data_IF_373851659786
#
_entry.id   IF_373851659786
#
_cell.length_a   1.000
_cell.length_b   1.000
_cell.length_c   1.000
_cell.angle_alpha   90.00
_cell.angle_beta   90.00
_cell.angle_gamma   90.00
#
_symmetry.space_group_name_H-M   'P 1'
#
loop_
_entity.id
_entity.type
_entity.pdbx_description
1 polymer ?
#
# COMPACT_ATOMS: atom_id res chain seq x y z
N UNK A 1 -2.59 28.51 6.83
CA UNK A 1 -1.92 27.16 6.90
C UNK A 1 -2.55 26.35 6.59
N UNK A 2 -2.31 24.97 5.68
CA UNK A 2 -3.15 23.84 5.30
C UNK A 2 -3.17 22.66 6.43
N UNK A 3 -3.84 22.44 7.25
CA UNK A 3 -3.87 21.37 8.40
C UNK A 3 -3.37 20.29 7.51
N UNK A 4 -3.00 19.84 5.96
CA UNK A 4 -3.34 18.94 5.72
C UNK A 4 -2.33 18.24 6.56
N UNK A 5 -3.25 16.66 6.41
CA UNK A 5 -2.51 15.40 7.57
C UNK A 5 -2.80 14.02 7.08
N UNK A 6 -2.98 14.05 5.91
CA UNK A 6 -3.32 12.76 4.71
C UNK A 6 -1.87 13.11 3.40
N UNK A 7 -1.41 12.32 3.58
CA UNK A 7 -0.59 11.66 2.81
C UNK A 7 -0.72 10.38 1.68
N UNK A 8 -0.63 10.31 0.45
CA UNK A 8 -0.17 9.14 -0.07
C UNK A 8 1.45 9.06 -0.06
N UNK A 9 1.91 7.81 0.17
CA UNK A 9 3.27 7.94 0.87
C UNK A 9 4.06 6.31 0.11
N UNK A 10 5.03 6.62 -0.28
CA UNK A 10 5.65 5.34 -0.77
C UNK A 10 7.00 5.03 -0.87
N UNK A 11 7.57 4.56 -0.72
CA UNK A 11 9.02 4.07 -0.81
C UNK A 11 10.16 3.01 -1.53
N UNK A 12 11.15 3.44 -1.69
CA UNK A 12 12.21 2.05 -2.55
C UNK A 12 13.27 2.03 -1.21
N UNK A 13 13.80 0.69 -1.38
CA UNK A 13 14.31 -0.06 -0.72
C UNK A 13 15.36 -0.86 -0.70
N UNK A 14 16.67 -0.73 -0.08
CA UNK A 14 18.13 -1.33 -0.90
C UNK A 14 17.58 -2.86 -0.87
N UNK A 15 17.19 -3.44 -0.21
CA UNK A 15 16.53 -4.72 -0.48
C UNK A 15 15.20 -4.99 0.58
N UNK A 16 14.57 -6.23 0.39
CA UNK A 16 13.45 -6.87 1.01
C UNK A 16 13.29 -6.69 2.47
N UNK A 17 12.87 -5.75 2.85
CA UNK A 17 12.50 -5.14 4.05
C UNK A 17 13.95 -4.20 5.09
N UNK A 18 15.03 -3.93 4.00
CA UNK A 18 15.44 -3.25 4.31
C UNK A 18 15.45 -1.52 4.52
N UNK A 19 16.77 -0.69 4.32
CA UNK A 19 16.97 0.52 4.74
C UNK A 19 16.09 1.28 3.46
N UNK A 20 15.39 2.30 3.51
CA UNK A 20 14.74 3.11 2.48
C UNK A 20 16.09 3.63 1.52
N UNK A 21 16.07 4.01 0.60
CA UNK A 21 17.02 4.60 -0.48
C UNK A 21 16.02 5.81 -1.21
N UNK A 22 14.65 5.75 -1.37
CA UNK A 22 13.99 6.75 -1.32
C UNK A 22 13.07 6.89 -1.28
N UNK A 23 12.22 7.79 -0.45
CA UNK A 23 10.67 8.38 0.03
C UNK A 23 9.92 9.27 -0.54
N UNK A 24 8.70 9.23 -0.93
CA UNK A 24 7.64 10.10 -2.02
C UNK A 24 6.86 10.18 -1.32
N UNK A 25 6.13 11.24 -1.07
CA UNK A 25 4.53 11.52 -0.57
C UNK A 25 4.06 12.69 -1.73
N UNK A 26 2.63 12.64 -1.48
CA UNK A 26 1.69 13.71 -2.22
C UNK A 26 0.72 13.44 -0.86
N UNK A 27 0.86 15.35 -0.88
CA UNK A 27 -0.77 15.16 -0.07
C UNK A 27 -2.04 15.55 -0.75
N UNK A 28 -2.76 14.57 -0.04
CA UNK A 28 -4.48 14.62 -0.28
C UNK A 28 -5.28 15.00 0.55
N UNK A 29 -6.91 15.62 0.10
CA UNK A 29 -7.68 15.85 0.72
C UNK A 29 -8.85 14.86 0.37
N UNK A 30 -9.43 14.52 1.50
CA UNK A 30 -10.82 13.89 1.53
C UNK A 30 -12.44 15.07 1.61
N UNK A 31 -12.64 15.43 0.78
CA UNK A 31 -13.80 16.49 1.61
C UNK A 31 -15.33 15.44 1.60
N UNK A 32 -15.86 15.75 2.66
CA UNK A 32 -17.40 15.60 2.93
C UNK A 32 -18.27 15.76 1.85
N UNK A 33 -18.14 15.14 0.58
CA UNK A 33 -19.00 15.45 -0.09
C UNK A 33 -18.14 13.71 -1.25
N UNK A 34 -17.31 13.33 -0.67
CA UNK A 34 -16.60 12.04 -1.42
C UNK A 34 -15.08 12.86 -2.39
N UNK A 35 -15.09 14.15 -2.60
CA UNK A 35 -14.42 14.59 -3.54
C UNK A 35 -13.07 14.33 -3.36
N UNK A 36 -12.23 13.68 -3.57
CA UNK A 36 -10.63 13.54 -3.68
C UNK A 36 -9.28 14.49 -4.61
N UNK A 37 -8.86 15.65 -3.57
CA UNK A 37 -8.30 16.19 -4.53
C UNK A 37 -6.72 15.86 -4.03
N UNK A 38 -6.10 16.32 -4.99
CA UNK A 38 -4.28 15.86 -5.05
C UNK A 38 -4.20 17.21 -4.73
N UNK A 39 -2.98 17.78 -3.67
CA UNK A 39 -2.53 19.05 -3.48
C UNK A 39 -1.54 18.98 -4.12
N UNK A 40 -1.44 20.40 -4.72
CA UNK A 40 -0.61 20.63 -6.10
C UNK A 40 0.87 21.18 -5.88
N UNK A 41 0.41 21.42 -4.37
CA UNK A 41 2.03 22.21 -3.76
C UNK A 41 2.98 21.18 -2.54
N UNK A 42 2.07 20.31 -2.55
CA UNK A 42 2.75 19.56 -1.40
C UNK A 42 2.69 18.03 -2.05
N UNK A 43 4.25 17.89 -2.19
CA UNK A 43 4.43 17.06 -2.47
C UNK A 43 6.51 16.95 -2.62
N UNK A 44 6.62 15.74 -1.93
CA UNK A 44 8.29 15.42 -1.56
C UNK A 44 8.75 14.16 -2.26
N UNK A 45 10.43 14.32 -2.66
CA UNK A 45 10.99 13.04 -3.11
C UNK A 45 12.29 13.39 -2.44
N UNK A 46 13.13 12.21 -1.87
CA UNK A 46 13.81 12.70 -1.99
C UNK A 46 14.69 11.35 -1.54
N UNK A 47 16.37 10.79 -1.74
CA UNK A 47 16.84 9.81 -1.85
C UNK A 47 17.55 9.50 -0.79
N UNK A 48 18.40 8.47 -0.23
CA UNK A 48 19.09 8.32 1.40
C UNK A 48 19.94 6.93 0.99
N UNK A 49 20.77 7.28 1.19
CA UNK A 49 22.02 6.11 1.21
C UNK A 49 22.28 5.12 2.55
N UNK A 50 21.39 3.94 1.98
CA UNK A 50 21.53 2.86 2.92
C UNK A 50 22.63 2.20 3.85
N UNK A 51 22.49 1.71 4.63
CA UNK A 51 23.97 1.54 5.18
C UNK A 51 24.69 0.00 4.92
N UNK A 52 23.81 -0.32 3.88
CA UNK A 52 24.75 -1.46 2.86
C UNK A 52 24.28 -1.33 1.76
N UNK A 53 25.19 -2.22 0.52
CA UNK A 53 25.06 -2.15 -1.10
C UNK A 53 23.21 -2.20 -1.56
N UNK A 54 23.14 -2.24 -2.33
CA UNK A 54 21.46 -2.48 -2.95
C UNK A 54 21.95 -3.88 -3.39
N UNK A 55 20.91 -4.19 -3.16
CA UNK A 55 20.92 -5.95 -3.72
C UNK A 55 20.50 -5.59 -5.02
N UNK A 56 20.88 -6.48 -6.13
CA UNK A 56 20.71 -6.43 -7.56
C UNK A 56 19.16 -6.59 -8.15
N UNK A 57 18.57 -7.71 -6.86
CA UNK A 57 17.00 -7.32 -7.52
C UNK A 57 16.54 -6.28 -6.93
N UNK A 58 16.71 -5.60 -5.97
CA UNK A 58 15.87 -4.49 -5.91
C UNK A 58 16.50 -3.33 -7.05
N UNK A 59 17.40 -2.99 -7.10
CA UNK A 59 18.43 -2.31 -8.12
C UNK A 59 17.34 -2.70 -9.45
N UNK A 60 17.00 -3.12 -10.02
CA UNK A 60 16.35 -4.32 -10.78
C UNK A 60 14.98 -3.89 -10.95
N UNK A 61 14.39 -3.65 -9.75
CA UNK A 61 12.62 -3.18 -9.19
C UNK A 61 12.81 -1.79 -9.76
N UNK A 62 13.60 -0.69 -9.09
CA UNK A 62 13.56 0.75 -8.79
C UNK A 62 14.64 1.20 -9.47
N UNK A 63 15.43 0.71 -10.27
CA UNK A 63 16.33 1.35 -11.41
C UNK A 63 17.50 1.93 -10.50
N UNK A 64 17.55 2.11 -9.06
CA UNK A 64 18.36 2.98 -8.51
C UNK A 64 19.46 2.03 -8.20
N UNK A 65 20.67 2.99 -8.52
CA UNK A 65 21.98 1.87 -7.81
C UNK A 65 22.86 2.80 -6.97
N UNK A 66 24.06 2.31 -6.36
CA UNK A 66 25.03 2.55 -5.16
C UNK A 66 25.36 3.88 -5.82
N UNK A 67 25.83 4.07 -6.84
CA UNK A 67 25.92 5.42 -7.75
C UNK A 67 25.41 6.51 -7.63
N UNK A 68 24.05 6.51 -7.59
CA UNK A 68 22.64 7.61 -7.94
C UNK A 68 23.24 8.04 -6.18
N UNK A 69 23.54 7.29 -5.30
CA UNK A 69 23.29 7.26 -3.63
C UNK A 69 24.29 7.95 -2.69
N UNK A 70 25.39 8.15 -3.66
CA UNK A 70 27.21 8.35 -2.94
C UNK A 70 27.11 9.74 -2.24
N UNK A 71 26.00 10.91 -2.23
CA UNK A 71 25.98 12.08 -2.40
C UNK A 71 24.77 11.82 -1.04
N UNK A 72 23.81 11.29 -1.04
CA UNK A 72 22.76 11.33 -0.42
C UNK A 72 22.95 11.18 0.83
N UNK A 73 21.98 11.79 2.06
CA UNK A 73 22.51 11.63 3.16
C UNK A 73 21.93 10.19 4.16
N UNK A 74 22.52 9.79 4.72
CA UNK A 74 22.49 8.58 5.42
C UNK A 74 20.45 8.34 5.60
N UNK A 75 20.03 7.02 5.35
CA UNK A 75 18.71 6.70 5.35
C UNK A 75 17.72 7.01 6.83
N UNK A 76 19.03 6.92 8.06
CA UNK A 76 18.28 7.82 9.17
C UNK A 76 17.50 9.24 9.22
N UNK A 77 18.04 9.61 8.27
CA UNK A 77 18.30 11.27 8.44
C UNK A 77 16.68 11.46 7.49
N UNK A 78 16.22 10.60 7.38
CA UNK A 78 14.52 10.19 6.77
C UNK A 78 13.59 11.25 8.18
N UNK A 79 13.14 12.27 7.25
CA UNK A 79 12.02 13.02 8.21
C UNK A 79 11.02 13.44 6.85
N UNK A 80 9.87 13.51 7.40
CA UNK A 80 8.62 14.12 6.58
C UNK A 80 9.23 15.76 6.57
N UNK A 81 8.91 16.66 5.67
CA UNK A 81 9.15 17.91 5.48
C UNK A 81 9.18 18.94 6.57
N UNK A 82 9.43 19.91 6.65
CA UNK A 82 9.24 20.83 7.67
C UNK A 82 7.42 21.14 7.39
N UNK A 83 6.91 20.88 9.06
CA UNK A 83 5.39 21.38 8.85
C UNK A 83 4.45 20.37 8.45
N UNK A 84 5.39 19.19 8.55
CA UNK A 84 4.55 17.88 7.82
C UNK A 84 4.39 17.04 8.75
N UNK A 85 3.14 16.56 9.20
CA UNK A 85 3.16 15.94 10.62
C UNK A 85 1.95 14.99 9.93
N UNK A 86 1.74 13.97 9.13
CA UNK A 86 1.28 12.52 8.51
C UNK A 86 -0.11 12.49 10.15
N UNK A 87 -0.99 12.15 9.91
CA UNK A 87 -2.03 11.56 10.74
C UNK A 87 -2.50 10.43 10.16
N UNK A 88 -2.16 10.38 8.79
CA UNK A 88 -2.81 9.38 8.00
C UNK A 88 -1.82 9.14 7.04
N UNK A 89 -1.26 7.85 6.73
CA UNK A 89 -0.79 7.41 5.53
C UNK A 89 -1.44 6.61 4.69
N UNK A 90 -1.59 6.64 3.22
CA UNK A 90 -2.21 6.03 2.32
C UNK A 90 -1.18 5.55 1.42
N UNK A 91 -1.07 4.18 1.09
CA UNK A 91 -0.37 3.43 0.41
C UNK A 91 -0.67 2.00 -0.13
N UNK A 92 0.14 1.33 -1.71
CA UNK A 92 -0.45 0.14 -1.84
C UNK A 92 0.49 -1.02 -1.12
N UNK A 93 0.18 -1.00 -0.26
CA UNK A 93 0.78 -2.25 0.64
C UNK A 93 1.88 -1.45 1.92
N UNK A 94 0.76 -0.03 2.19
CA UNK A 94 1.64 0.68 3.48
C UNK A 94 2.11 0.74 5.02
N UNK A 95 1.39 -0.71 4.93
CA UNK A 95 2.66 -1.49 6.12
C UNK A 95 4.11 -1.46 5.83
N UNK A 96 4.48 -1.70 4.58
CA UNK A 96 5.43 -2.26 4.65
C UNK A 96 6.35 -0.47 4.29
N UNK A 97 5.58 0.16 3.99
CA UNK A 97 6.38 1.79 3.84
C UNK A 97 6.60 2.48 5.12
N UNK A 98 5.59 1.77 5.68
CA UNK A 98 5.60 2.91 7.23
C UNK A 98 6.88 1.96 8.12
N UNK A 99 6.76 0.70 8.33
CA UNK A 99 7.91 -0.45 8.73
C UNK A 99 9.43 0.11 7.98
N UNK A 100 9.62 0.60 6.83
CA UNK A 100 10.24 1.38 6.26
C UNK A 100 11.15 2.68 6.87
N UNK A 101 10.23 3.42 7.32
CA UNK A 101 10.74 4.91 8.38
C UNK A 101 11.03 4.35 9.84
N UNK A 102 10.06 3.44 10.00
CA UNK A 102 10.12 2.79 11.39
C UNK A 102 11.55 2.67 11.90
N UNK A 103 12.18 1.36 10.54
CA UNK A 103 13.46 0.91 10.21
C UNK A 103 14.53 2.52 10.52
N UNK A 104 14.69 3.70 10.09
CA UNK A 104 14.92 4.80 9.40
C UNK A 104 14.87 5.46 11.17
N UNK A 105 14.06 4.94 11.68
CA UNK A 105 13.99 6.08 13.09
C UNK A 105 12.87 7.31 13.94
N UNK A 106 11.76 6.93 12.57
CA UNK A 106 10.46 7.77 12.25
C UNK A 106 9.87 7.41 13.50
N UNK A 107 9.09 8.01 14.29
CA UNK A 107 8.22 7.69 15.32
C UNK A 107 6.66 7.56 14.58
N UNK A 108 6.23 6.20 14.23
CA UNK A 108 5.11 6.07 13.16
C UNK A 108 3.90 5.27 14.47
N UNK A 109 3.71 5.60 16.08
CA UNK A 109 2.98 5.27 16.73
C UNK A 109 1.29 5.69 16.43
N UNK A 110 1.45 6.76 16.05
CA UNK A 110 0.31 7.43 15.76
C UNK A 110 -0.25 7.95 14.50
N UNK A 111 0.32 7.29 13.82
CA UNK A 111 -0.04 6.89 12.19
C UNK A 111 -1.11 6.19 11.48
N UNK A 112 -2.51 6.62 11.16
CA UNK A 112 -3.59 5.80 10.94
C UNK A 112 -3.12 5.27 9.47
N UNK A 113 -2.76 3.84 9.12
CA UNK A 113 -2.73 2.88 8.12
C UNK A 113 -3.44 3.14 7.34
N UNK A 114 -3.90 3.57 6.20
CA UNK A 114 -4.60 3.05 4.72
C UNK A 114 -3.88 2.67 3.72
N UNK A 115 -4.29 1.20 3.54
CA UNK A 115 -3.99 0.25 2.33
C UNK A 115 -4.69 -0.40 1.34
N UNK A 116 -4.40 0.45 0.23
CA UNK A 116 -5.17 0.37 -1.29
C UNK A 116 -4.98 -1.29 -1.58
N UNK A 117 -4.25 -1.62 -1.45
CA UNK A 117 -3.91 -3.06 -1.69
C UNK A 117 -4.93 -4.07 -0.87
N UNK A 118 -4.91 -3.87 0.38
CA UNK A 118 -6.23 -4.92 1.16
C UNK A 118 -7.51 -4.29 0.62
N UNK A 119 -8.08 -3.11 0.42
CA UNK A 119 -9.36 -2.52 -0.19
C UNK A 119 -9.79 -2.95 -1.51
N UNK A 120 -8.48 -3.55 -2.43
CA UNK A 120 -8.72 -3.55 -3.60
C UNK A 120 -8.85 -5.01 -3.89
N UNK A 121 -8.14 -5.85 -2.60
CA UNK A 121 -8.26 -7.65 -2.95
C UNK A 121 -9.97 -7.51 -2.35
N UNK A 122 -10.34 -6.86 -1.34
CA UNK A 122 -11.62 -6.81 -0.81
C UNK A 122 -13.06 -6.44 -2.24
N UNK A 123 -12.47 -5.57 -2.27
CA UNK A 123 -13.14 -4.40 -3.74
C UNK A 123 -13.86 -5.63 -4.76
N UNK A 124 -12.44 -6.50 -5.68
CA UNK A 124 -12.29 -7.41 -6.85
C UNK A 124 -11.63 -8.32 -6.07
N UNK A 125 -11.98 -9.17 -5.21
CA UNK A 125 -11.55 -10.59 -5.07
C UNK A 125 -11.02 -11.54 -6.34
N UNK A 126 -11.96 -11.14 -7.53
CA UNK A 126 -11.30 -12.52 -8.36
C UNK A 126 -10.54 -11.93 -9.60
N UNK A 127 -9.56 -10.56 -9.47
CA UNK A 127 -8.95 -9.63 -10.33
C UNK A 127 -7.78 -10.87 -10.22
N UNK A 128 -6.86 -10.94 -11.45
CA UNK A 128 -5.84 -11.86 -10.92
C UNK A 128 -4.40 -11.58 -10.75
N UNK A 129 -4.74 -10.31 -10.31
CA UNK A 129 -3.16 -9.42 -9.64
C UNK A 129 -3.77 -7.78 -8.90
N UNK A 130 -3.71 -8.28 -8.12
CA UNK A 130 -3.64 -6.60 -7.35
C UNK A 130 -2.27 -5.80 -7.05
N UNK A 131 -1.71 -6.04 -8.00
CA UNK A 131 0.09 -5.04 -8.15
C UNK A 131 -0.70 -3.64 -8.46
N UNK A 132 0.07 -2.68 -8.10
CA UNK A 132 -0.22 -1.49 -8.50
C UNK A 132 -0.73 -1.13 -9.86
N UNK A 133 0.23 -1.30 -10.94
CA UNK A 133 0.00 -1.57 -12.07
C UNK A 133 -0.97 -2.09 -12.63
N UNK A 134 -1.34 -3.23 -12.24
CA UNK A 134 -2.08 -3.68 -12.51
C UNK A 134 -3.74 -3.28 -12.38
N UNK A 135 -3.94 -2.56 -11.45
CA UNK A 135 -4.95 -1.90 -10.69
C UNK A 135 -5.20 -1.18 -11.51
N UNK A 136 -4.03 -0.04 -11.57
CA UNK A 136 -4.11 1.41 -12.52
C UNK A 136 -4.79 1.00 -13.82
N UNK A 137 -3.91 -0.17 -14.65
CA UNK A 137 -4.59 -0.80 -16.04
C UNK A 137 -6.15 -1.53 -15.94
N UNK A 138 -6.24 -1.72 -14.69
CA UNK A 138 -7.94 -2.61 -14.77
C UNK A 138 -8.80 -1.20 -14.54
N UNK A 139 -8.46 -0.23 -13.97
CA UNK A 139 -9.41 0.95 -13.39
C UNK A 139 -9.11 1.81 -14.60
N UNK A 140 -8.52 2.55 -15.42
CA UNK A 140 -8.08 2.91 -16.24
C UNK A 140 -9.61 3.23 -17.44
N UNK A 141 -9.81 4.42 -17.86
CA UNK A 141 -10.20 4.89 -19.08
C UNK A 141 -9.98 4.63 -20.60
N UNK A 142 -8.52 4.85 -19.82
CA UNK A 142 -7.41 5.21 -21.10
C UNK A 142 -6.32 4.16 -20.98
N UNK A 143 -6.22 3.14 -20.97
CA UNK A 143 -4.87 2.12 -21.01
C UNK A 143 -3.98 2.30 -21.81
N UNK A 144 -4.47 2.92 -22.81
CA UNK A 144 -2.62 3.39 -23.64
C UNK A 144 -2.04 4.54 -23.02
N UNK A 145 -2.72 5.69 -22.30
CA UNK A 145 -1.94 6.42 -21.81
C UNK A 145 -1.53 5.96 -20.43
N UNK A 146 -2.41 4.77 -19.92
CA UNK A 146 -1.78 4.70 -17.99
C UNK A 146 -0.55 3.71 -18.75
N UNK A 147 -0.13 3.04 -19.59
CA UNK A 147 0.83 2.58 -19.80
C UNK A 147 2.03 3.07 -20.53
N UNK A 148 1.81 3.95 -20.81
CA UNK A 148 2.46 4.88 -20.97
C UNK A 148 3.35 5.43 -19.75
N UNK A 149 2.70 6.22 -19.08
CA UNK A 149 2.95 6.37 -17.87
C UNK A 149 3.59 5.35 -16.43
N UNK A 150 2.80 4.69 -16.72
CA UNK A 150 3.25 3.10 -15.98
C UNK A 150 5.28 2.94 -16.28
N UNK A 151 5.78 2.95 -18.10
CA UNK A 151 6.53 2.83 -18.79
C UNK A 151 7.87 3.66 -17.81
N UNK A 152 7.25 4.69 -17.68
CA UNK A 152 8.12 6.06 -17.13
C UNK A 152 8.32 6.31 -15.62
N UNK A 153 7.56 5.31 -14.67
CA UNK A 153 7.31 5.34 -13.26
C UNK A 153 8.62 4.71 -12.39
N UNK A 154 9.50 5.42 -12.52
CA UNK A 154 10.96 4.84 -11.77
C UNK A 154 11.04 6.04 -10.46
N UNK A 155 10.38 6.60 -10.09
CA UNK A 155 10.31 7.46 -8.37
C UNK A 155 9.36 7.00 -7.61
N UNK A 156 9.67 7.17 -6.29
CA UNK A 156 8.52 6.67 -5.43
C UNK A 156 7.02 7.50 -5.53
N UNK A 157 7.37 8.88 -5.89
CA UNK A 157 5.97 9.70 -6.49
C UNK A 157 5.53 9.67 -7.27
N UNK A 158 5.84 8.66 -8.34
CA UNK A 158 4.97 8.33 -9.48
C UNK A 158 4.38 7.53 -9.12
N UNK A 159 4.68 6.81 -8.38
CA UNK A 159 4.03 5.23 -7.59
C UNK A 159 3.00 6.20 -6.28
N UNK A 160 3.09 7.49 -5.70
CA UNK A 160 2.32 7.91 -5.38
C UNK A 160 1.00 8.46 -6.50
N UNK A 161 1.32 8.72 -7.73
CA UNK A 161 0.29 9.21 -8.35
C UNK A 161 -0.46 8.35 -8.88
N UNK A 162 0.05 7.10 -8.90
CA UNK A 162 -0.75 5.92 -9.41
C UNK A 162 -1.51 5.31 -8.29
N UNK A 163 -0.83 5.48 -7.25
CA UNK A 163 -2.00 4.92 -6.35
C UNK A 163 -3.10 6.21 -5.82
N UNK A 164 -2.92 7.45 -5.89
CA UNK A 164 -4.00 8.33 -6.13
C UNK A 164 -5.19 7.88 -7.03
N UNK A 165 -4.59 7.45 -8.26
CA UNK A 165 -5.73 6.78 -9.36
C UNK A 165 -6.65 5.69 -8.77
N UNK A 166 -6.13 4.63 -8.14
CA UNK A 166 -6.32 3.76 -7.61
C UNK A 166 -7.39 3.91 -6.45
N UNK A 167 -7.13 4.92 -5.35
CA UNK A 167 -7.69 5.55 -4.22
C UNK A 167 -9.12 5.98 -4.67
N UNK A 168 -9.56 7.16 -5.79
CA UNK A 168 -9.82 7.69 -6.49
C UNK A 168 -11.57 6.65 -6.68
N UNK A 169 -10.50 5.71 -7.26
CA UNK A 169 -11.78 4.32 -8.00
C UNK A 169 -12.46 3.68 -6.82
N UNK A 170 -11.64 3.41 -6.20
CA UNK A 170 -12.00 3.32 -4.70
C UNK A 170 -13.11 3.66 -3.94
N UNK A 171 -12.51 5.16 -3.66
CA UNK A 171 -13.83 6.13 -3.19
C UNK A 171 -14.99 6.02 -3.43
N UNK A 172 -14.87 6.29 -4.75
CA UNK A 172 -15.72 6.34 -5.82
C UNK A 172 -16.69 4.62 -6.05
N UNK A 173 -16.39 3.86 -5.85
CA UNK A 173 -16.89 2.75 -6.29
C UNK A 173 -17.45 2.18 -4.67
N UNK A 174 -16.88 2.96 -3.48
CA UNK A 174 -17.77 2.73 -1.84
C UNK A 174 -18.09 4.10 -1.78
N UNK A 175 -18.68 5.21 -2.12
CA UNK A 175 -19.39 6.06 -1.86
C UNK A 175 -18.36 6.84 -0.47
N UNK A 176 -17.47 7.24 -0.05
CA UNK A 176 -16.69 6.76 0.77
C UNK A 176 -16.24 8.81 0.70
N UNK A 177 -17.30 9.26 1.78
CA UNK A 177 -16.76 10.63 1.91
C UNK A 177 -16.46 11.40 2.95
N UNK A 178 -15.27 10.52 3.59
CA UNK A 178 -14.41 11.40 4.39
C UNK A 178 -13.17 10.25 4.69
N UNK A 179 -12.40 11.20 5.29
CA UNK A 179 -11.37 10.58 5.86
C UNK A 179 -10.97 8.97 6.71
N UNK A 180 -12.28 9.52 7.35
CA UNK A 180 -12.44 8.39 8.90
C UNK A 180 -13.04 7.97 7.81
N UNK A 181 -14.09 7.70 7.20
CA UNK A 181 -14.48 6.93 6.48
C UNK A 181 -13.75 5.58 5.53
N UNK A 182 -12.78 6.39 4.83
CA UNK A 182 -11.31 5.97 4.11
C UNK A 182 -10.79 4.98 4.99
N UNK A 183 -10.42 4.98 6.42
CA UNK A 183 -9.67 4.78 7.33
C UNK A 183 -10.64 3.38 7.34
N UNK A 184 -11.81 3.81 8.07
CA UNK A 184 -12.44 2.51 8.54
C UNK A 184 -12.81 1.70 7.73
N UNK A 185 -13.11 1.65 6.28
CA UNK A 185 -13.01 0.86 5.46
C UNK A 185 -11.70 -0.20 4.90
N UNK A 186 -10.49 0.93 4.53
CA UNK A 186 -9.39 0.18 5.10
C UNK A 186 -9.03 -0.85 5.97
N UNK A 187 -9.81 -0.34 7.43
CA UNK A 187 -9.29 -1.19 8.37
C UNK A 187 -10.53 -2.20 8.24
N UNK A 188 -11.27 -2.47 7.62
CA UNK A 188 -12.57 -3.44 7.61
C UNK A 188 -11.61 -4.25 6.51
N UNK A 189 -11.29 -4.13 5.36
CA UNK A 189 -10.17 -4.93 4.32
C UNK A 189 -9.16 -5.16 4.50
N UNK A 190 -8.83 -5.21 5.95
CA UNK A 190 -7.48 -5.52 6.56
C UNK A 190 -8.07 -7.06 7.19
N UNK A 191 -9.36 -7.55 6.99
CA UNK A 191 -9.87 -8.57 7.33
C UNK A 191 -9.97 -9.61 6.05
N UNK A 192 -9.37 -9.92 5.56
CA UNK A 192 -9.58 -10.86 4.38
C UNK A 192 -11.10 -11.71 3.98
N UNK A 193 -11.40 -11.63 2.68
CA UNK A 193 -13.08 -12.55 3.15
C UNK A 193 -12.66 -13.39 1.88
N UNK A 194 -11.86 -13.52 1.08
CA UNK A 194 -11.35 -13.98 -0.18
C UNK A 194 -9.67 -14.48 -0.30
N UNK A 195 -9.29 -15.55 -0.39
CA UNK A 195 -7.81 -15.87 -0.57
C UNK A 195 -7.24 -14.91 -2.01
N UNK A 196 -6.39 -14.92 -1.69
CA UNK A 196 -5.81 -13.65 -2.99
C UNK A 196 -4.36 -14.28 -3.36
N UNK A 197 -3.81 -15.49 -3.16
CA UNK A 197 -2.55 -16.22 -3.81
C UNK A 197 -3.28 -17.58 -4.00
N UNK A 198 -2.45 -18.39 -5.15
CA UNK A 198 -1.99 -19.85 -5.72
C UNK A 198 -3.02 -20.47 -5.48
N UNK A 199 -3.66 -21.85 -5.33
CA UNK A 199 -4.51 -22.30 -6.34
C UNK A 199 -5.93 -21.86 -5.82
N UNK A 200 -6.50 -21.67 -4.79
CA UNK A 200 -7.34 -20.91 -4.10
C UNK A 200 -7.61 -19.26 -4.29
N UNK A 201 -6.99 -18.66 -5.30
CA UNK A 201 -6.91 -17.69 -5.47
C UNK A 201 -8.04 -17.00 -6.12
N UNK A 202 -9.35 -16.27 -5.22
CA UNK A 202 -10.33 -15.91 -5.98
C UNK A 202 -11.88 -16.79 -5.29
N UNK A 203 -11.09 -17.20 -4.33
CA UNK A 203 -12.20 -18.38 -3.63
C UNK A 203 -12.60 -17.27 -2.29
N UNK A 204 -13.89 -17.29 -1.61
CA UNK A 204 -14.20 -16.85 -0.55
C UNK A 204 -13.11 -17.85 0.30
N UNK A 205 -13.08 -17.60 1.64
CA UNK A 205 -12.33 -18.26 2.87
C UNK A 205 -13.69 -18.92 3.09
N UNK A 206 -15.12 -18.61 3.52
CA UNK A 206 -16.22 -19.69 3.90
C UNK A 206 -16.42 -20.62 2.81
N UNK A 207 -15.76 -20.76 1.33
CA UNK A 207 -16.46 -21.66 0.55
C UNK A 207 -14.74 -23.05 0.13
N UNK A 208 -13.85 -22.38 0.94
CA UNK A 208 -12.90 -23.16 1.52
C UNK A 208 -13.45 -24.96 1.92
N UNK A 209 -12.84 -25.79 0.96
CA UNK A 209 -13.00 -27.30 1.66
C UNK A 209 -11.99 -27.19 2.53
N UNK A 210 -12.56 -28.44 3.88
CA UNK A 210 -11.95 -28.29 5.12
C UNK A 210 -10.52 -28.00 5.18
N UNK A 211 -10.16 -29.19 4.22
CA UNK A 211 -8.46 -29.54 3.72
C UNK A 211 -7.55 -28.82 3.50
N UNK A 212 -8.77 -27.84 2.55
CA UNK A 212 -7.87 -26.98 2.11
C UNK A 212 -7.41 -25.50 2.89
N UNK A 213 -8.35 -25.56 3.74
CA UNK A 213 -8.95 -24.19 4.90
C UNK A 213 -7.96 -24.94 5.87
N UNK A 214 -7.21 -26.03 6.62
CA UNK A 214 -6.29 -26.31 6.94
C UNK A 214 -4.94 -26.43 6.25
N UNK A 215 -4.50 -26.75 5.34
CA UNK A 215 -3.67 -26.61 4.49
C UNK A 215 -2.97 -24.81 4.59
N UNK A 216 -4.26 -24.39 4.17
CA UNK A 216 -3.86 -22.44 4.03
C UNK A 216 -3.21 -22.42 5.33
N UNK A 217 -3.86 -22.55 6.83
CA UNK A 217 -3.25 -22.46 7.72
C UNK A 217 -2.07 -22.21 8.12
N UNK A 218 -1.13 -23.60 7.54
CA UNK A 218 -0.16 -23.93 7.72
C UNK A 218 0.82 -22.56 7.02
N UNK A 219 0.59 -22.55 5.81
CA UNK A 219 0.99 -22.05 5.16
C UNK A 219 1.00 -20.09 5.09
N UNK A 220 -0.08 -19.39 5.92
CA UNK A 220 -0.43 -18.58 5.99
C UNK A 220 0.43 -17.45 6.96
N UNK A 221 0.26 -16.24 6.94
CA UNK A 221 0.47 -15.05 7.38
C UNK A 221 -0.42 -14.07 8.14
N UNK A 222 -0.32 -13.36 9.00
CA UNK A 222 -0.67 -12.45 9.44
C UNK A 222 -2.01 -11.92 8.78
N UNK A 223 -2.92 -10.99 8.54
CA UNK A 223 -4.28 -11.20 8.12
C UNK A 223 -4.72 -11.98 7.69
N UNK A 224 -4.11 -12.93 6.54
CA UNK A 224 -5.20 -14.17 5.80
C UNK A 224 -5.09 -15.37 7.14
N UNK A 225 -3.97 -15.09 7.44
CA UNK A 225 -3.89 -16.32 8.33
C UNK A 225 -4.77 -15.85 9.95
N UNK A 226 -5.65 -14.86 10.41
CA UNK A 226 -6.04 -14.72 11.16
C UNK A 226 -7.58 -14.56 10.55
N UNK A 227 -7.81 -14.21 9.24
CA UNK A 227 -9.19 -14.69 8.84
C UNK A 227 -9.40 -16.23 8.83
N UNK A 228 -8.58 -16.58 8.01
CA UNK A 228 -8.49 -18.61 8.11
C UNK A 228 -8.77 -19.48 9.50
N UNK A 229 -7.62 -18.33 10.39
CA UNK A 229 -8.66 -19.11 11.92
C UNK A 229 -9.75 -18.84 12.14
N UNK A 230 -10.24 -17.33 12.40
CA UNK A 230 -11.57 -17.33 12.36
C UNK A 230 -12.79 -17.97 11.71
N UNK A 231 -12.62 -18.45 10.57
CA UNK A 231 -12.99 -19.65 9.99
C UNK A 231 -13.71 -20.98 10.17
N UNK A 232 -11.90 -21.31 10.25
CA UNK A 232 -11.84 -22.61 11.18
C UNK A 232 -12.72 -22.65 12.60
N UNK A 233 -12.67 -21.89 13.12
CA UNK A 233 -13.43 -21.58 14.56
C UNK A 233 -14.97 -21.72 14.10
N UNK A 234 -15.01 -20.71 13.39
CA UNK A 234 -17.29 -20.36 13.11
C UNK A 234 -17.23 -22.36 12.87
N UNK A 235 -16.46 -22.52 11.62
CA UNK A 235 -16.51 -24.52 11.44
C UNK A 235 -17.02 -25.34 12.62
N UNK A 236 -16.38 -25.44 13.60
CA UNK A 236 -16.11 -25.86 14.91
C UNK A 236 -17.42 -25.65 15.88
N UNK A 237 -17.77 -24.53 15.66
CA UNK A 237 -18.85 -24.50 16.43
C UNK A 237 -20.58 -24.50 15.60
N UNK A 238 -20.83 -25.46 14.66
CA UNK A 238 -21.52 -25.77 13.72
C UNK A 238 -21.89 -26.89 13.98
N UNK A 239 -23.13 -27.27 14.75
CA UNK A 239 -23.89 -28.50 15.41
C UNK A 239 -23.71 -29.39 13.78
N UNK A 240 -23.60 -30.74 13.75
CA UNK A 240 -23.71 -31.52 13.10
C UNK A 240 -24.92 -31.60 12.55
#
# INVERSE_FOLDING_TARGET
MYSNRSFIFDTETHKLHGDIIEAGYIGVEVFDDGYLLKLSNCRFNKRYKPSEPIDLSAMAVHLIVDEDLVNAPPFTDFKFGDGVNPEYLIGHNIDYDVDAITRAGYDTSNIKRICTLAMSRYLWPQLESHKLSVLALYLSENRLQTAHELRFAHCATQDCDTTFEVLKAICQQRQINSIEELYKFSQLARTPTHIFYGKYKGYAISDLPDQALDDLIEKSDGFLLSSLRTESFRRSELPF
#
